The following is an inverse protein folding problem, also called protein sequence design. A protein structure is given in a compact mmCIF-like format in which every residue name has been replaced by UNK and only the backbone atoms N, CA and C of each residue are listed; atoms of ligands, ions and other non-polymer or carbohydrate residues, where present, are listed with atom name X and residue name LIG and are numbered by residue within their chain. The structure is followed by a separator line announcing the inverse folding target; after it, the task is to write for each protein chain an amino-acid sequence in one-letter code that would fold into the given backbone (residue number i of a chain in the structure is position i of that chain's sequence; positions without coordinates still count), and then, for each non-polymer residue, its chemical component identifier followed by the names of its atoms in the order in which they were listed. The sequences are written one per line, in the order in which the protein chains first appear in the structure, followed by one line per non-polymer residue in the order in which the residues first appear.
data_IF_508028082366
#
_entry.id   IF_508028082366
#
_cell.length_a   1.000
_cell.length_b   1.000
_cell.length_c   1.000
_cell.angle_alpha   90.00
_cell.angle_beta   90.00
_cell.angle_gamma   90.00
#
_symmetry.space_group_name_H-M   'P 1'
#
loop_
_entity.id
_entity.type
_entity.pdbx_description
1 polymer ?
#
# COMPACT_ATOMS: atom_id res chain seq x y z
N UNK A 1 -16.66 -1.88 20.88
CA UNK A 1 -15.74 -2.49 20.52
C UNK A 1 -14.52 -2.28 21.03
N UNK A 2 -13.78 -3.25 21.78
CA UNK A 2 -12.59 -3.05 22.72
C UNK A 2 -11.33 -3.50 20.77
N UNK A 3 -9.97 -3.05 21.42
CA UNK A 3 -9.26 -3.23 19.74
C UNK A 3 -8.69 -4.82 20.32
N UNK A 4 -8.70 -5.24 19.37
CA UNK A 4 -8.37 -7.02 19.22
C UNK A 4 -6.89 -6.89 20.04
N UNK A 5 -6.49 -7.52 21.31
CA UNK A 5 -5.23 -7.77 21.87
C UNK A 5 -3.78 -7.98 21.08
N UNK A 6 -4.48 -9.13 20.16
CA UNK A 6 -3.64 -9.04 19.10
C UNK A 6 -2.83 -8.84 18.27
N UNK A 7 -3.35 -7.33 18.33
CA UNK A 7 -3.00 -5.86 17.32
C UNK A 7 -1.91 -5.25 18.03
N UNK A 8 -1.73 -5.49 19.24
CA UNK A 8 -1.18 -4.43 20.19
C UNK A 8 0.56 -5.73 20.73
N UNK A 9 1.72 -4.27 20.43
CA UNK A 9 2.86 -5.05 20.43
C UNK A 9 3.49 -3.95 21.79
N UNK A 10 3.89 -4.06 23.02
CA UNK A 10 4.84 -3.50 23.36
C UNK A 10 6.34 -3.37 23.23
N UNK A 11 6.65 -2.32 22.38
CA UNK A 11 8.32 -2.10 21.91
C UNK A 11 8.82 -2.21 22.94
N UNK A 12 8.36 -0.60 24.08
CA UNK A 12 9.48 -0.36 25.44
C UNK A 12 8.59 -0.49 26.44
N UNK A 13 8.44 -1.74 27.14
CA UNK A 13 7.74 -1.41 28.71
C UNK A 13 8.15 -0.76 29.36
N UNK A 14 8.23 1.01 29.72
CA UNK A 14 8.38 1.77 30.36
C UNK A 14 7.10 1.72 31.02
N UNK A 15 7.00 2.39 32.41
CA UNK A 15 5.56 3.21 32.54
C UNK A 15 5.91 4.47 31.73
N UNK A 16 4.48 4.84 31.44
CA UNK A 16 4.43 6.35 31.04
C UNK A 16 5.12 7.30 31.89
N UNK A 17 5.63 8.33 31.33
CA UNK A 17 6.49 9.50 31.59
C UNK A 17 5.20 10.26 32.79
N UNK A 18 5.95 10.86 34.30
CA UNK A 18 4.96 11.56 34.52
C UNK A 18 5.71 13.48 33.92
N UNK A 19 4.68 13.62 34.38
CA UNK A 19 4.65 15.47 33.73
C UNK A 19 5.06 15.07 32.00
N UNK A 20 4.73 14.16 31.11
CA UNK A 20 4.45 14.20 29.89
C UNK A 20 3.61 15.47 29.34
N UNK A 21 3.84 16.28 28.50
CA UNK A 21 2.67 17.39 27.72
C UNK A 21 1.62 16.59 27.24
N UNK A 22 2.11 15.19 26.30
CA UNK A 22 0.77 14.81 25.56
C UNK A 22 1.38 13.14 25.35
N UNK A 23 0.51 12.70 24.71
CA UNK A 23 0.58 11.50 23.99
C UNK A 23 0.64 11.61 22.56
N UNK A 24 1.85 10.90 22.10
CA UNK A 24 2.23 10.95 21.01
C UNK A 24 1.78 9.95 19.76
N UNK A 25 1.13 10.23 18.62
CA UNK A 25 0.80 9.20 18.11
C UNK A 25 1.58 9.48 16.40
N UNK A 26 2.89 8.53 16.28
CA UNK A 26 3.39 8.71 14.72
C UNK A 26 2.18 7.64 13.75
N UNK A 27 1.80 8.92 13.05
CA UNK A 27 1.19 7.99 12.10
C UNK A 27 1.89 8.45 10.74
N UNK A 28 2.01 6.70 10.30
CA UNK A 28 3.12 6.42 9.35
C UNK A 28 2.41 5.66 8.11
N UNK A 29 1.68 4.47 8.67
CA UNK A 29 1.01 3.89 7.35
C UNK A 29 -0.35 3.64 7.52
N UNK A 30 -0.86 4.10 8.70
CA UNK A 30 -2.48 4.16 8.61
C UNK A 30 -3.32 5.78 8.54
N UNK A 31 -2.35 6.22 7.35
CA UNK A 31 -3.06 7.89 7.17
C UNK A 31 -4.68 8.29 6.51
N UNK A 32 -5.17 7.84 8.27
CA UNK A 32 -6.74 7.99 8.51
C UNK A 32 -7.30 8.24 9.43
N UNK A 33 -8.41 8.66 9.92
CA UNK A 33 -8.72 8.89 10.91
C UNK A 33 -10.08 7.40 11.67
N UNK A 34 -11.06 7.09 10.34
CA UNK A 34 -11.74 6.18 10.54
C UNK A 34 -11.40 4.54 10.51
N UNK A 35 -11.65 3.94 11.39
CA UNK A 35 -10.95 2.61 11.52
C UNK A 35 -9.00 2.49 11.36
N UNK A 36 -8.78 3.25 12.24
CA UNK A 36 -7.58 3.19 12.87
C UNK A 36 -7.09 3.11 14.49
N UNK A 37 -7.02 1.83 14.26
CA UNK A 37 -7.28 1.44 15.99
C UNK A 37 -5.64 1.87 16.64
N UNK A 38 -4.63 2.31 16.31
CA UNK A 38 -3.22 2.85 16.61
C UNK A 38 -3.69 4.27 16.93
N UNK A 39 -4.75 5.23 16.42
CA UNK A 39 -5.63 6.37 16.96
C UNK A 39 -6.08 6.15 17.69
N UNK A 40 -7.13 5.24 17.87
CA UNK A 40 -8.08 5.43 18.98
C UNK A 40 -7.21 4.42 20.13
N UNK A 41 -6.28 3.12 20.25
CA UNK A 41 -5.57 3.49 21.28
C UNK A 41 -5.02 4.60 22.34
N UNK A 42 -4.17 5.81 21.39
CA UNK A 42 -3.94 6.74 21.57
C UNK A 42 -5.19 7.93 22.02
N UNK A 43 -5.66 7.77 21.80
CA UNK A 43 -7.19 8.43 22.56
C UNK A 43 -7.67 8.21 23.99
N UNK A 44 -7.66 6.55 24.22
CA UNK A 44 -7.88 5.76 24.89
C UNK A 44 -6.39 6.43 26.04
N UNK A 45 -5.44 6.42 26.02
CA UNK A 45 -4.16 6.41 26.26
C UNK A 45 -3.79 7.61 26.90
N UNK A 46 -4.63 8.89 26.02
CA UNK A 46 -4.29 9.68 26.63
C UNK A 46 -6.09 10.54 27.38
N UNK A 47 -7.04 10.35 27.50
CA UNK A 47 -7.87 10.04 28.08
C UNK A 47 -7.45 9.73 29.79
N UNK A 48 -6.72 8.40 29.60
CA UNK A 48 -6.30 7.62 30.89
C UNK A 48 -5.48 8.69 32.01
N UNK A 49 -4.38 9.08 30.83
CA UNK A 49 -3.43 9.98 31.49
C UNK A 49 -3.97 11.60 31.59
N UNK A 50 -5.06 11.59 31.12
CA UNK A 50 -5.83 13.27 31.34
C UNK A 50 -4.77 14.07 30.56
N UNK A 51 -3.94 13.81 29.35
CA UNK A 51 -3.23 15.00 28.19
C UNK A 51 -4.04 14.68 27.12
N UNK A 52 -3.76 15.96 26.25
CA UNK A 52 -4.05 15.99 24.84
C UNK A 52 -3.24 14.82 24.11
N UNK A 53 -3.73 14.84 22.85
CA UNK A 53 -3.34 13.91 22.18
C UNK A 53 -2.29 14.99 20.92
N UNK A 54 -1.79 14.46 20.51
CA UNK A 54 -0.14 15.13 19.62
C UNK A 54 -0.28 13.88 18.44
N UNK A 55 -0.77 14.45 17.19
CA UNK A 55 -0.51 13.00 16.09
C UNK A 55 0.91 13.71 15.00
N UNK A 56 1.49 13.17 14.85
CA UNK A 56 2.79 13.28 13.94
C UNK A 56 3.24 12.90 12.85
N UNK A 57 3.62 13.07 11.30
CA UNK A 57 3.72 12.83 10.26
C UNK A 57 5.62 13.03 9.91
N UNK A 58 6.86 12.88 9.89
CA UNK A 58 7.56 12.57 9.06
C UNK A 58 7.83 12.14 7.45
N UNK A 59 7.74 13.85 6.98
CA UNK A 59 8.03 13.91 5.82
C UNK A 59 9.18 13.69 5.07
N UNK A 60 9.57 12.68 4.27
CA UNK A 60 11.09 12.71 3.38
C UNK A 60 10.59 13.71 2.11
N UNK A 61 11.76 14.28 1.61
CA UNK A 61 11.71 14.81 0.56
C UNK A 61 13.39 15.50 0.26
N UNK A 62 13.68 15.84 -1.25
CA UNK A 62 15.06 15.93 -1.62
C UNK A 62 16.16 13.84 -1.83
N UNK A 63 17.30 14.60 -1.83
CA UNK A 63 18.35 12.85 -1.52
C UNK A 63 17.80 12.17 -0.55
N UNK A 64 16.61 12.57 0.46
CA UNK A 64 16.29 11.29 1.22
C UNK A 64 15.18 11.26 1.49
N UNK A 65 13.94 11.92 0.01
CA UNK A 65 12.92 11.33 -0.76
C UNK A 65 12.92 9.83 -0.48
N UNK A 66 11.56 9.35 -0.33
CA UNK A 66 11.10 8.17 -0.03
C UNK A 66 12.01 6.86 -1.61
N UNK A 67 12.56 6.05 -1.68
CA UNK A 67 12.79 5.37 -2.67
C UNK A 67 12.04 5.50 -3.56
N UNK A 68 12.46 5.88 -5.01
CA UNK A 68 11.65 5.55 -6.31
C UNK A 68 10.24 6.39 -6.42
N UNK A 69 9.89 7.24 -5.52
CA UNK A 69 8.73 7.94 -5.36
C UNK A 69 9.01 9.34 -6.54
N UNK A 70 8.10 9.99 -7.01
CA UNK A 70 8.11 11.33 -7.31
C UNK A 70 6.37 12.25 -7.13
N UNK A 71 6.57 13.32 -7.67
CA UNK A 71 5.78 13.96 -7.69
C UNK A 71 3.91 13.55 -7.43
N UNK A 72 4.00 12.45 -8.41
CA UNK A 72 2.70 11.77 -8.19
C UNK A 72 2.32 11.61 -7.04
N UNK A 73 2.50 10.60 -6.30
CA UNK A 73 2.98 9.83 -5.04
C UNK A 73 2.84 10.31 -3.88
N UNK A 74 3.75 11.77 -3.64
CA UNK A 74 3.62 13.01 -3.03
C UNK A 74 2.45 13.66 -2.94
N UNK A 75 2.07 14.11 -4.61
CA UNK A 75 0.46 14.84 -4.34
C UNK A 75 -0.41 13.91 -3.89
N UNK A 76 -0.58 12.47 -4.23
CA UNK A 76 -1.48 11.88 -3.37
C UNK A 76 -1.49 11.63 -2.01
N UNK A 77 -0.27 11.39 -1.64
CA UNK A 77 0.19 11.40 -0.14
C UNK A 77 -0.04 12.55 0.78
N UNK A 78 0.38 13.82 -0.12
CA UNK A 78 -0.12 14.96 1.09
C UNK A 78 -1.66 15.88 0.97
N UNK A 79 -2.73 15.05 -0.09
CA UNK A 79 -3.50 15.48 -0.61
C UNK A 79 -4.62 14.27 1.26
N UNK A 80 -3.87 12.99 1.04
CA UNK A 80 -4.26 12.23 2.17
C UNK A 80 -4.36 12.74 3.55
N UNK A 81 -2.83 13.61 3.59
CA UNK A 81 -2.43 14.14 5.10
C UNK A 81 -3.28 15.41 4.96
N UNK A 82 -3.62 16.23 4.28
CA UNK A 82 -4.39 17.08 4.42
C UNK A 82 -6.46 16.65 4.91
N UNK A 83 -6.57 15.72 4.13
CA UNK A 83 -7.71 14.89 4.93
C UNK A 83 -7.82 14.41 6.51
N UNK A 84 -6.73 13.79 6.60
CA UNK A 84 -6.78 13.50 7.69
C UNK A 84 -6.30 14.13 9.03
N UNK A 85 -5.57 15.38 8.65
CA UNK A 85 -5.35 16.63 9.82
C UNK A 85 -6.40 17.34 9.58
N UNK A 86 -7.70 17.59 8.64
CA UNK A 86 -8.88 18.05 8.82
C UNK A 86 -9.36 17.02 9.79
N UNK A 87 -9.88 16.11 9.26
CA UNK A 87 -10.67 14.56 10.19
C UNK A 87 -10.06 14.94 11.89
N UNK A 88 -8.90 14.71 12.14
CA UNK A 88 -8.38 14.89 13.47
C UNK A 88 -8.53 16.70 14.22
N UNK A 89 -8.15 17.31 13.79
CA UNK A 89 -8.51 19.07 14.38
C UNK A 89 -10.43 19.02 14.18
N UNK A 90 -10.97 18.13 13.56
CA UNK A 90 -12.66 17.89 14.12
C UNK A 90 -12.89 17.28 15.41
N UNK A 91 -12.06 16.50 15.85
CA UNK A 91 -12.00 15.42 16.81
C UNK A 91 -11.28 15.98 18.13
N UNK A 92 -10.78 17.63 17.70
CA UNK A 92 -10.29 18.55 18.67
C UNK A 92 -8.79 17.90 18.98
N UNK A 93 -7.59 16.87 18.03
CA UNK A 93 -6.53 16.42 18.36
C UNK A 93 -5.69 17.01 17.57
N UNK A 94 -4.55 17.76 17.78
CA UNK A 94 -3.22 17.97 17.56
C UNK A 94 -2.51 17.42 15.96
N UNK A 95 -2.50 17.84 15.01
CA UNK A 95 -1.96 17.35 14.21
C UNK A 95 -0.12 17.91 13.72
N UNK A 96 0.82 17.39 13.65
CA UNK A 96 2.28 18.00 13.04
C UNK A 96 3.00 17.46 12.36
N UNK A 97 3.18 17.67 11.23
CA UNK A 97 3.86 17.45 9.61
C UNK A 97 4.94 18.30 9.72
N UNK A 98 6.25 17.44 10.45
CA UNK A 98 7.67 18.03 9.59
C UNK A 98 8.86 17.24 8.50
N UNK A 99 9.54 18.31 8.39
CA UNK A 99 10.56 17.21 7.65
C UNK A 99 11.44 16.15 8.50
N UNK A 100 12.16 15.51 7.92
CA UNK A 100 12.26 14.19 8.71
C UNK A 100 12.16 13.04 8.29
N UNK A 101 13.06 12.29 8.98
CA UNK A 101 12.57 10.90 8.86
C UNK A 101 11.26 10.27 10.04
N UNK A 102 10.56 9.73 9.73
CA UNK A 102 9.59 9.21 10.51
C UNK A 102 10.23 9.19 11.77
N UNK A 103 11.57 8.43 12.07
CA UNK A 103 11.92 7.79 13.11
C UNK A 103 12.59 9.33 14.27
N UNK A 104 13.35 10.20 13.29
CA UNK A 104 13.88 11.30 13.56
C UNK A 104 13.32 12.54 14.68
N UNK A 105 11.64 12.21 13.50
CA UNK A 105 10.82 13.29 14.64
C UNK A 105 10.14 12.99 15.14
N UNK A 106 9.72 11.20 15.60
CA UNK A 106 8.78 10.69 16.56
C UNK A 106 10.19 10.65 17.72
N UNK A 107 11.15 10.26 17.60
CA UNK A 107 12.14 10.29 18.69
C UNK A 107 12.06 11.93 19.11
N UNK A 108 12.61 12.83 18.59
CA UNK A 108 12.71 14.21 18.73
C UNK A 108 11.41 14.43 20.13
N UNK A 109 9.98 14.06 19.10
CA UNK A 109 8.27 14.68 19.92
C UNK A 109 8.47 13.63 21.11
N UNK A 110 9.05 12.47 21.38
CA UNK A 110 9.08 11.80 22.54
C UNK A 110 9.59 12.42 23.40
N UNK A 111 10.43 13.06 23.19
CA UNK A 111 11.11 13.72 24.61
C UNK A 111 10.68 14.24 25.53
N UNK A 112 8.81 15.02 25.26
CA UNK A 112 8.21 15.84 26.00
C UNK A 112 6.73 14.87 26.05
N UNK A 113 6.62 13.78 25.54
CA UNK A 113 5.45 12.53 25.34
C UNK A 113 5.77 11.99 26.63
N UNK A 114 4.29 11.15 27.15
CA UNK A 114 3.82 10.39 28.41
C UNK A 114 4.50 9.08 27.92
N UNK A 115 3.62 8.73 26.58
CA UNK A 115 3.93 7.41 25.98
C UNK A 115 3.91 8.17 24.46
N UNK A 116 4.18 6.76 23.76
CA UNK A 116 3.63 6.78 21.40
C UNK A 116 3.59 5.98 21.78
N UNK A 117 2.77 6.17 20.74
CA UNK A 117 2.04 4.78 19.89
C UNK A 117 2.33 5.33 18.80
N UNK A 118 2.63 3.56 17.76
CA UNK A 118 3.01 3.92 16.49
C UNK A 118 2.08 2.96 15.79
N UNK A 119 1.79 3.45 14.54
CA UNK A 119 1.32 1.90 13.13
C UNK A 119 2.45 1.10 13.42
N UNK A 120 1.99 0.28 11.97
CA UNK A 120 3.12 -1.66 11.65
C UNK A 120 3.02 -1.01 10.33
N UNK A 121 3.84 -0.73 10.09
CA UNK A 121 4.80 -0.95 8.28
C UNK A 121 5.17 -2.32 8.27
N UNK A 122 5.09 -2.92 7.11
CA UNK A 122 5.78 -4.10 6.54
C UNK A 122 6.97 -4.22 5.89
N UNK A 123 7.70 -3.12 5.44
CA UNK A 123 8.62 -2.99 4.35
C UNK A 123 10.16 -2.92 5.14
N UNK A 124 10.68 -3.11 4.70
CA UNK A 124 12.35 -3.12 5.39
C UNK A 124 12.78 -1.64 5.65
N UNK A 125 12.50 -0.84 4.97
CA UNK A 125 12.65 0.55 5.30
C UNK A 125 12.02 1.41 6.52
N UNK A 126 10.61 0.96 6.57
CA UNK A 126 9.69 1.41 7.19
C UNK A 126 10.33 0.27 8.92
N UNK A 127 10.40 -0.83 9.24
CA UNK A 127 10.62 -1.66 9.91
C UNK A 127 12.50 -1.03 10.65
N UNK A 128 13.25 -0.62 9.33
CA UNK A 128 14.23 0.58 9.80
C UNK A 128 14.21 1.45 11.05
N UNK A 129 12.80 2.50 10.21
CA UNK A 129 12.68 3.53 11.35
C UNK A 129 12.11 2.95 12.69
N UNK A 130 10.99 2.27 12.88
CA UNK A 130 10.63 1.65 14.11
C UNK A 130 11.86 1.17 15.27
N UNK A 131 12.36 0.28 14.26
CA UNK A 131 13.86 -0.14 15.16
C UNK A 131 14.49 1.01 15.68
N UNK A 132 14.77 2.18 14.84
CA UNK A 132 15.69 3.38 15.26
C UNK A 132 14.44 4.14 16.31
N UNK A 133 13.20 3.94 16.12
CA UNK A 133 12.62 4.91 17.37
C UNK A 133 12.73 3.94 18.64
N UNK A 134 12.54 2.55 18.51
CA UNK A 134 12.67 1.73 19.84
C UNK A 134 13.90 1.89 20.50
N UNK A 135 15.19 2.39 19.49
CA UNK A 135 16.58 2.51 20.24
C UNK A 135 16.57 4.06 21.08
N UNK A 136 15.97 4.53 20.21
CA UNK A 136 15.99 6.31 20.41
C UNK A 136 14.68 6.53 21.29
N UNK A 137 13.84 6.44 21.07
CA UNK A 137 12.77 7.29 22.23
C UNK A 137 12.83 6.56 23.22
N UNK A 138 13.10 7.20 25.00
CA UNK A 138 12.67 6.70 25.79
C UNK A 138 11.54 6.86 26.97
N UNK A 139 10.52 6.99 26.41
CA UNK A 139 9.43 6.95 27.03
C UNK A 139 8.48 5.43 26.58
N UNK A 140 7.55 5.31 27.35
CA UNK A 140 6.46 3.76 26.81
C UNK A 140 6.56 3.87 25.33
N UNK A 141 6.67 2.60 24.60
CA UNK A 141 6.28 2.54 22.88
C UNK A 141 5.21 1.40 23.03
N UNK A 142 3.99 1.57 22.47
CA UNK A 142 3.07 0.80 21.88
C UNK A 142 2.82 0.82 20.61
N UNK A 143 3.08 -0.19 19.97
CA UNK A 143 2.87 -0.31 18.40
C UNK A 143 1.48 -1.07 18.14
N UNK A 144 0.82 -0.73 17.25
CA UNK A 144 -0.68 -1.45 17.17
C UNK A 144 -0.84 -1.94 15.51
N UNK A 145 -0.96 -2.51 15.29
CA UNK A 145 -1.44 -3.31 13.82
C UNK A 145 -2.86 -3.42 13.23
N UNK A 146 -3.33 -1.79 12.25
CA UNK A 146 -4.48 -1.96 11.74
C UNK A 146 -4.68 -1.93 10.38
N UNK A 147 -3.31 -2.23 9.49
CA UNK A 147 -3.08 -2.06 8.24
C UNK A 147 -3.70 -3.67 7.45
N UNK A 148 -4.13 -5.08 8.33
CA UNK A 148 -4.39 -6.18 7.84
C UNK A 148 -5.62 -6.64 8.79
N UNK A 149 -6.90 -6.93 7.89
CA UNK A 149 -7.52 -7.85 8.57
C UNK A 149 -7.14 -8.35 10.05
N UNK A 150 -6.30 -9.71 9.63
CA UNK A 150 -5.71 -10.60 11.15
C UNK A 150 -4.10 -9.84 10.94
N UNK A 151 -3.63 -9.33 12.16
CA UNK A 151 -2.29 -9.21 12.57
C UNK A 151 -1.27 -10.31 11.79
N UNK A 152 -0.55 -10.27 11.45
CA UNK A 152 0.48 -10.88 10.65
C UNK A 152 0.82 -12.23 10.91
N UNK A 153 1.52 -11.99 12.14
CA UNK A 153 2.07 -12.84 13.23
C UNK A 153 0.99 -13.83 13.91
N UNK A 154 0.08 -13.46 13.75
CA UNK A 154 -1.53 -13.86 14.79
C UNK A 154 -1.98 -15.16 13.06
N UNK A 155 -2.04 -14.43 11.76
CA UNK A 155 -2.55 -15.15 10.39
C UNK A 155 -1.49 -16.29 10.52
N UNK A 156 0.36 -16.01 10.74
CA UNK A 156 0.78 -17.02 10.22
C UNK A 156 2.15 -16.81 11.22
N UNK A 157 2.84 -17.75 11.43
CA UNK A 157 4.26 -17.45 12.46
C UNK A 157 5.52 -17.85 11.20
N UNK A 158 5.28 -18.09 9.92
CA UNK A 158 5.91 -18.04 9.16
C UNK A 158 5.23 -17.66 7.70
N UNK A 159 6.30 -17.51 6.63
CA UNK A 159 6.18 -17.39 5.48
C UNK A 159 4.97 -18.64 4.32
N UNK A 160 4.44 -18.31 4.15
CA UNK A 160 3.28 -19.00 3.58
C UNK A 160 3.41 -19.33 2.06
N UNK A 161 3.35 -20.37 1.53
CA UNK A 161 4.31 -20.49 0.10
C UNK A 161 3.13 -19.95 -0.97
N UNK A 162 1.71 -20.30 -0.23
CA UNK A 162 1.13 -20.30 -1.36
C UNK A 162 -0.72 -19.63 -0.80
N UNK A 163 -1.33 -18.40 -1.25
CA UNK A 163 -2.69 -18.64 -1.04
C UNK A 163 -3.38 -19.52 -0.20
N UNK A 164 -3.27 -21.47 -0.43
CA UNK A 164 -4.13 -22.25 -0.51
C UNK A 164 -3.46 -22.51 0.72
N UNK A 165 -2.66 -22.22 1.46
CA UNK A 165 -2.18 -22.54 3.07
C UNK A 165 -1.87 -21.07 4.03
N UNK A 166 -2.10 -20.00 3.45
CA UNK A 166 -2.72 -18.70 4.33
C UNK A 166 -4.65 -18.82 4.59
N UNK A 167 -5.10 -19.20 3.35
CA UNK A 167 -6.81 -18.94 3.41
C UNK A 167 -7.27 -19.30 4.72
N UNK A 168 -7.20 -20.93 4.81
CA UNK A 168 -7.93 -21.68 6.03
C UNK A 168 -7.41 -21.17 7.55
N UNK A 169 -6.22 -20.43 7.33
CA UNK A 169 -5.99 -19.71 8.66
C UNK A 169 -6.17 -18.50 8.97
N UNK A 170 -6.55 -17.55 7.94
CA UNK A 170 -7.01 -16.31 7.86
C UNK A 170 -8.68 -16.37 8.18
N UNK A 171 -9.15 -17.35 7.23
CA UNK A 171 -10.81 -17.69 7.35
C UNK A 171 -11.31 -18.34 8.90
N UNK A 172 -10.48 -19.04 9.39
CA UNK A 172 -10.66 -19.75 11.20
C UNK A 172 -10.44 -18.32 11.49
N UNK A 173 -9.94 -16.71 11.75
CA UNK A 173 -9.70 -16.07 12.14
C UNK A 173 -10.41 -14.77 12.49
N UNK A 174 -10.70 -14.33 10.74
CA UNK A 174 -10.89 -12.95 9.89
C UNK A 174 -12.57 -12.54 10.59
N UNK A 175 -13.45 -13.26 11.35
CA UNK A 175 -14.97 -12.77 12.06
C UNK A 175 -14.50 -12.28 12.90
N UNK A 176 -13.48 -12.54 13.92
CA UNK A 176 -13.06 -12.05 15.13
C UNK A 176 -12.55 -10.55 15.31
N UNK A 177 -11.90 -10.15 13.94
CA UNK A 177 -11.20 -9.03 13.57
C UNK A 177 -12.18 -7.76 12.44
N UNK A 178 -12.78 -8.76 11.59
CA UNK A 178 -13.79 -7.44 10.93
C UNK A 178 -15.00 -7.62 12.04
N UNK A 179 -14.94 -6.53 13.06
CA UNK A 179 -15.42 -5.56 13.66
C UNK A 179 -15.59 -4.46 13.51
N UNK A 180 -17.01 -4.02 13.46
CA UNK A 180 -16.21 -2.19 13.76
C UNK A 180 -15.72 -1.67 14.47
N UNK A 181 -14.80 -1.10 14.10
CA UNK A 181 -14.27 0.30 15.24
C UNK A 181 -15.11 1.24 15.67
N UNK A 182 -15.44 1.09 16.80
CA UNK A 182 -16.34 2.54 17.70
C UNK A 182 -15.11 3.65 17.90
N UNK A 183 -15.27 5.06 17.29
CA UNK A 183 -14.41 6.09 17.38
C UNK A 183 -15.02 6.46 18.70
N UNK A 184 -13.59 6.79 19.55
CA UNK A 184 -13.52 7.28 20.75
C UNK A 184 -13.52 8.72 21.32
N UNK A 185 -14.10 9.74 21.96
CA UNK A 185 -14.42 11.20 22.16
C UNK A 185 -12.56 11.20 23.16
N UNK A 186 -11.99 11.82 22.28
CA UNK A 186 -10.64 13.03 23.36
C UNK A 186 -11.65 14.04 24.46
N UNK A 187 -10.94 13.69 25.56
CA UNK A 187 -11.45 14.25 26.96
C UNK A 187 -10.58 15.81 27.16
N UNK A 188 -9.66 15.54 26.44
CA UNK A 188 -8.45 16.99 26.59
C UNK A 188 -8.38 17.22 25.41
N UNK A 189 -9.20 18.24 24.21
CA UNK A 189 -8.95 18.55 23.40
C UNK A 189 -7.26 19.51 23.04
N UNK A 190 -6.45 19.22 22.49
CA UNK A 190 -5.10 19.84 21.74
C UNK A 190 -5.43 21.31 21.18
N UNK A 191 -6.20 21.78 21.43
CA UNK A 191 -6.10 23.30 21.54
C UNK A 191 -5.26 24.24 20.91
N UNK A 192 -4.63 24.59 20.45
CA UNK A 192 -3.16 25.54 20.51
C UNK A 192 -1.91 24.89 21.32
N UNK A 193 -2.14 23.51 21.13
CA UNK A 193 -1.02 22.57 21.99
C UNK A 193 0.04 23.15 21.53
N UNK A 194 0.27 23.04 19.64
CA UNK A 194 1.39 23.41 18.95
C UNK A 194 2.04 24.70 19.35
N UNK A 195 1.07 25.54 19.54
CA UNK A 195 1.83 27.21 19.77
C UNK A 195 1.93 27.01 21.07
N UNK A 196 1.41 26.59 22.38
CA UNK A 196 1.80 26.82 23.47
C UNK A 196 3.04 26.02 23.85
N UNK A 197 3.49 24.88 23.42
CA UNK A 197 4.50 24.02 23.17
C UNK A 197 5.83 24.76 22.73
N UNK A 198 5.27 25.56 21.34
CA UNK A 198 6.30 26.97 20.64
C UNK A 198 7.22 25.15 19.79
N UNK A 199 6.07 24.30 19.34
CA UNK A 199 6.66 23.06 18.73
C UNK A 199 7.14 23.57 17.37
N UNK A 200 8.40 23.63 16.52
CA UNK A 200 8.90 24.10 15.33
C UNK A 200 9.13 23.52 14.55
N UNK A 201 8.77 24.10 13.15
CA UNK A 201 9.19 23.47 11.70
C UNK A 201 8.08 22.58 11.77
N UNK A 202 6.88 23.17 11.86
CA UNK A 202 5.67 22.31 11.43
C UNK A 202 5.24 22.91 9.67
N UNK A 203 5.28 21.95 8.99
CA UNK A 203 4.83 22.09 7.57
C UNK A 203 3.21 22.23 7.55
N UNK A 204 2.73 23.27 6.67
CA UNK A 204 1.44 23.36 6.55
C UNK A 204 0.83 22.53 5.26
N UNK A 205 0.05 21.61 5.84
CA UNK A 205 -0.68 20.43 4.89
C UNK A 205 -2.09 21.07 4.09
N UNK A 206 -2.42 21.97 4.70
CA UNK A 206 -4.18 22.56 4.19
C UNK A 206 -4.31 23.18 2.77
N UNK A 207 -3.13 23.17 2.30
CA UNK A 207 -2.79 23.02 0.87
C UNK A 207 -1.75 22.68 0.46
N UNK A 208 -2.15 21.11 -0.17
CA UNK A 208 -1.45 19.82 -0.61
C UNK A 208 -0.63 20.64 -1.64
N UNK A 209 -1.21 21.20 -2.87
CA UNK A 209 -0.46 21.99 -3.81
C UNK A 209 0.61 22.79 -3.47
N UNK A 210 0.26 23.94 -2.77
CA UNK A 210 1.70 24.65 -2.39
C UNK A 210 2.48 24.11 -1.62
N UNK A 211 2.04 23.11 -0.89
CA UNK A 211 3.36 22.24 -0.47
C UNK A 211 3.96 21.52 -1.16
N UNK A 212 3.57 20.90 -1.58
CA UNK A 212 4.24 19.95 -3.04
C UNK A 212 5.16 20.98 -4.66
N UNK A 213 4.82 22.12 -4.45
CA UNK A 213 5.05 23.11 -4.99
C UNK A 213 6.96 23.22 -3.97
N UNK A 214 7.15 23.14 -3.05
CA UNK A 214 7.83 23.59 -2.27
C UNK A 214 8.82 22.30 -1.87
N UNK A 215 8.44 21.18 -2.30
CA UNK A 215 9.20 19.56 -2.07
C UNK A 215 10.25 19.63 -3.26
N UNK A 216 11.44 19.18 -2.90
CA UNK A 216 12.93 18.74 -3.96
C UNK A 216 12.24 17.60 -4.05
N UNK A 217 11.60 16.89 -5.77
CA UNK A 217 11.33 15.88 -5.91
C UNK A 217 11.43 15.62 -7.22
N UNK A 218 11.66 14.35 -7.68
CA UNK A 218 11.85 14.03 -9.34
C UNK A 218 9.68 13.91 -9.92
N UNK A 219 9.87 15.01 -10.78
CA UNK A 219 8.64 15.90 -11.45
C UNK A 219 9.05 15.27 -12.37
N UNK A 220 9.34 14.58 -13.40
CA UNK A 220 9.03 13.74 -14.85
C UNK A 220 7.86 13.32 -14.79
N UNK A 221 7.36 12.26 -13.62
CA UNK A 221 5.99 11.87 -13.30
C UNK A 221 5.31 12.62 -12.71
N UNK A 222 3.95 13.29 -13.22
CA UNK A 222 3.23 14.30 -12.42
C UNK A 222 1.91 13.65 -11.98
N UNK A 223 1.21 14.29 -10.83
CA UNK A 223 0.23 14.10 -10.23
C UNK A 223 -1.00 13.60 -11.67
N UNK A 224 -2.15 12.99 -10.95
CA UNK A 224 -2.95 11.94 -11.98
C UNK A 224 -4.22 13.23 -11.40
N UNK A 225 -5.27 13.22 -11.75
CA UNK A 225 -6.59 14.12 -11.71
C UNK A 225 -7.76 12.56 -11.41
N UNK A 226 -7.85 11.70 -12.12
CA UNK A 226 -8.56 10.49 -11.33
C UNK A 226 -8.80 10.29 -10.34
N UNK A 227 -7.61 10.32 -9.66
CA UNK A 227 -6.89 9.36 -7.93
C UNK A 227 -7.01 10.81 -7.57
N UNK A 228 -7.84 11.32 -6.33
CA UNK A 228 -7.42 12.20 -5.18
C UNK A 228 -7.42 11.68 -3.88
N UNK A 229 -6.58 11.70 -2.69
CA UNK A 229 -5.83 10.98 -2.01
C UNK A 229 -6.89 11.53 -0.97
N UNK A 230 -6.96 10.50 -0.01
CA UNK A 230 -8.18 10.99 1.51
C UNK A 230 -8.81 9.62 1.76
N UNK A 231 -9.35 9.56 3.39
CA UNK A 231 -9.83 8.73 3.49
C UNK A 231 -11.88 9.38 2.44
N UNK A 232 -11.96 10.59 2.60
CA UNK A 232 -13.23 10.93 2.32
C UNK A 232 -13.36 10.34 0.88
N UNK A 233 -12.37 10.45 -0.06
CA UNK A 233 -12.51 9.90 -1.45
C UNK A 233 -12.28 8.91 -1.39
N UNK A 234 -11.46 8.08 -0.77
CA UNK A 234 -11.68 6.66 -0.59
C UNK A 234 -13.17 6.02 -0.49
N UNK A 235 -13.31 6.92 0.80
CA UNK A 235 -15.04 5.85 1.08
C UNK A 235 -16.17 6.48 -0.01
N UNK A 236 -15.85 7.50 -0.68
CA UNK A 236 -17.50 7.91 -1.87
C UNK A 236 -17.07 6.85 -2.66
N UNK A 237 -15.74 6.45 -3.37
CA UNK A 237 -15.27 5.51 -4.50
C UNK A 237 -15.51 4.44 -4.03
N UNK A 238 -15.38 3.84 -2.49
CA UNK A 238 -16.07 3.15 -2.01
C UNK A 238 -17.21 2.33 -1.92
N UNK A 239 -18.26 3.53 -1.79
CA UNK A 239 -19.93 3.82 -1.74
C UNK A 239 -20.37 3.56 -3.29
N UNK A 240 -19.59 4.38 -4.38
CA UNK A 240 -20.20 4.13 -5.89
C UNK A 240 -19.67 2.85 -6.43
N UNK A 241 -18.78 2.14 -5.62
CA UNK A 241 -18.03 0.60 -6.53
C UNK A 241 -19.50 -0.30 -5.29
N UNK A 242 -19.71 -0.57 -4.31
CA UNK A 242 -20.65 -1.14 -3.68
C UNK A 242 -21.99 -0.82 -4.54
N UNK A 243 -22.66 0.48 -5.17
CA UNK A 243 -23.73 0.36 -5.57
C UNK A 243 -23.93 0.48 -7.09
N UNK A 244 -22.66 0.63 -7.97
CA UNK A 244 -22.98 0.54 -9.15
C UNK A 244 -22.20 -0.62 -10.01
N UNK A 245 -21.39 -1.36 -9.61
CA UNK A 245 -19.87 -1.96 -9.49
C UNK A 245 -19.48 -3.43 -9.17
N UNK A 246 -20.16 -3.06 -7.97
CA UNK A 246 -19.82 -4.61 -7.16
C UNK A 246 -20.74 -5.52 -7.85
N UNK A 247 -21.94 -5.35 -7.96
CA UNK A 247 -22.69 -7.18 -8.59
C UNK A 247 -21.79 -7.53 -10.06
N UNK A 248 -21.91 -8.50 -10.20
CA UNK A 248 -21.14 -8.98 -11.08
C UNK A 248 -19.78 -9.15 -10.98
N UNK A 249 -19.03 -8.41 -9.77
CA UNK A 249 -17.46 -8.69 -9.59
C UNK A 249 -16.95 -9.87 -9.86
N UNK A 250 -17.04 -10.73 -9.79
CA UNK A 250 -16.19 -11.73 -9.83
C UNK A 250 -16.65 -12.55 -11.17
N UNK A 251 -17.95 -12.11 -12.01
CA UNK A 251 -17.20 -12.75 -13.34
C UNK A 251 -16.87 -11.55 -14.38
N UNK A 252 -16.74 -10.00 -13.27
CA UNK A 252 -16.34 -8.82 -14.21
C UNK A 252 -14.65 -8.95 -13.93
N UNK A 253 -13.86 -9.53 -12.97
CA UNK A 253 -12.88 -8.66 -12.54
C UNK A 253 -11.62 -8.96 -13.23
N UNK A 254 -11.89 -10.20 -14.22
CA UNK A 254 -10.73 -10.08 -14.95
C UNK A 254 -11.23 -9.57 -16.71
N UNK A 255 -11.90 -8.85 -16.78
CA UNK A 255 -12.16 -8.44 -17.99
C UNK A 255 -11.78 -6.56 -17.21
N UNK A 256 -10.82 -6.37 -18.38
CA UNK A 256 -10.13 -4.88 -17.88
C UNK A 256 -11.37 -3.80 -18.58
N UNK A 257 -12.11 -3.75 -19.82
CA UNK A 257 -13.33 -2.97 -20.24
C UNK A 257 -14.59 -2.89 -19.51
N UNK A 258 -14.97 -4.11 -18.38
CA UNK A 258 -15.94 -4.35 -17.80
C UNK A 258 -15.86 -3.15 -16.47
N UNK A 259 -15.12 -2.31 -16.11
CA UNK A 259 -15.38 -1.19 -15.48
C UNK A 259 -15.60 -2.18 -14.09
N UNK A 260 -15.25 -3.34 -13.57
CA UNK A 260 -15.61 -4.49 -12.36
C UNK A 260 -14.24 -4.07 -11.14
N UNK A 261 -13.26 -3.18 -11.75
CA UNK A 261 -12.49 -3.19 -10.49
C UNK A 261 -12.93 -1.76 -9.38
N UNK A 262 -12.45 -2.26 -8.22
CA UNK A 262 -13.06 -1.10 -7.25
C UNK A 262 -11.68 0.15 -7.16
N UNK A 263 -10.97 0.39 -8.00
CA UNK A 263 -9.74 0.71 -7.48
C UNK A 263 -9.54 1.30 -6.51
N UNK A 264 -9.41 -0.03 -5.11
CA UNK A 264 -8.72 1.00 -3.85
C UNK A 264 -7.09 0.83 -3.43
N UNK A 265 -6.41 -0.14 -4.12
CA UNK A 265 -5.73 -0.35 -4.12
C UNK A 265 -4.40 0.96 -4.06
N UNK A 266 -4.40 2.55 -4.43
CA UNK A 266 -4.07 3.40 -4.34
C UNK A 266 -4.20 4.00 -2.72
N UNK A 267 -5.16 3.89 -2.31
CA UNK A 267 -6.08 4.32 -1.26
C UNK A 267 -5.50 2.97 0.14
N UNK A 268 -5.37 1.96 -0.22
CA UNK A 268 -5.22 0.88 0.48
C UNK A 268 -3.44 0.51 0.64
N UNK A 269 -2.93 1.54 -0.19
CA UNK A 269 -1.68 1.37 -0.35
C UNK A 269 -0.50 2.46 0.66
N UNK A 270 -1.51 4.05 0.39
CA UNK A 270 -1.39 5.20 1.86
C UNK A 270 -1.66 4.90 2.80
N UNK A 271 -2.71 3.76 3.29
CA UNK A 271 -3.92 3.48 4.32
C UNK A 271 -5.02 4.50 4.53
N UNK A 272 -5.32 5.17 3.45
CA UNK A 272 -6.11 6.67 3.57
C UNK A 272 -7.64 5.62 3.40
N UNK A 273 -7.72 4.45 3.72
CA UNK A 273 -8.97 3.66 3.82
C UNK A 273 -8.40 2.69 4.70
N UNK A 274 -9.40 1.55 5.42
CA UNK A 274 -8.68 0.12 6.25
C UNK A 274 -9.34 -0.78 5.17
N UNK A 275 -8.64 -2.15 5.31
CA UNK A 275 -9.17 -3.30 4.75
C UNK A 275 -10.49 -3.70 5.64
N UNK A 276 -10.50 -3.54 6.82
CA UNK A 276 -11.77 -4.29 7.46
C UNK A 276 -12.79 -3.41 6.91
N UNK A 277 -12.60 -1.72 7.24
CA UNK A 277 -14.01 -1.11 6.75
C UNK A 277 -14.25 -1.76 4.93
N UNK A 278 -13.58 -1.88 4.44
CA UNK A 278 -14.07 -2.09 3.05
C UNK A 278 -14.64 -3.57 2.85
N UNK A 279 -13.98 -4.61 4.11
CA UNK A 279 -14.48 -5.76 4.02
C UNK A 279 -16.17 -5.93 4.51
N UNK A 280 -16.28 -5.08 5.30
CA UNK A 280 -17.41 -4.69 6.42
C UNK A 280 -18.28 -4.23 4.88
N UNK A 281 -18.41 -3.24 4.11
CA UNK A 281 -18.76 -2.37 3.23
C UNK A 281 -19.61 -3.93 2.46
N UNK A 282 -18.68 -4.43 1.81
CA UNK A 282 -18.74 -5.68 0.68
C UNK A 282 -19.59 -6.85 1.53
N UNK A 283 -19.82 -6.72 2.99
CA UNK A 283 -20.15 -8.03 3.29
C UNK A 283 -21.77 -7.74 3.66
N UNK A 284 -21.75 -6.17 3.80
CA UNK A 284 -23.26 -5.64 3.68
C UNK A 284 -23.93 -5.30 2.84
N UNK A 285 -23.30 -5.29 1.38
CA UNK A 285 -23.92 -5.31 0.17
C UNK A 285 -25.05 -6.22 0.11
N UNK A 286 -26.26 -5.52 -0.85
CA UNK A 286 -27.58 -6.53 -0.67
C UNK A 286 -27.21 -7.26 -2.15
N UNK A 287 -26.93 -6.56 -2.81
CA UNK A 287 -27.39 -6.58 -4.28
C UNK A 287 -25.86 -7.80 -5.17
N UNK A 288 -24.70 -7.73 -4.63
CA UNK A 288 -24.18 -9.00 -4.82
C UNK A 288 -24.80 -9.85 -4.55
N UNK A 289 -23.85 -11.39 -5.20
CA UNK A 289 -24.21 -12.27 -5.26
C UNK A 289 -23.02 -12.93 -4.14
N UNK A 290 -23.12 -14.44 -3.87
CA UNK A 290 -21.59 -14.96 -2.74
C UNK A 290 -20.55 -14.98 -3.85
N UNK A 291 -20.59 -15.22 -4.71
CA UNK A 291 -18.87 -15.50 -5.76
C UNK A 291 -18.73 -14.09 -5.96
N UNK A 292 -20.12 -12.85 -5.89
CA UNK A 292 -18.54 -11.73 -5.62
C UNK A 292 -18.21 -11.51 -4.66
N UNK A 293 -18.98 -11.30 -3.76
CA UNK A 293 -18.32 -11.34 -1.92
C UNK A 293 -17.02 -12.17 -1.91
N UNK A 294 -17.32 -13.40 -2.16
CA UNK A 294 -16.11 -14.10 -2.46
C UNK A 294 -14.92 -14.25 -2.57
N UNK A 295 -15.15 -13.55 -4.40
CA UNK A 295 -14.20 -13.01 -5.08
C UNK A 295 -13.00 -11.74 -4.33
N UNK A 296 -14.09 -11.01 -3.96
CA UNK A 296 -13.55 -9.71 -3.51
C UNK A 296 -12.83 -9.50 -1.84
N UNK A 297 -13.40 -10.53 -1.38
CA UNK A 297 -13.15 -10.73 -0.01
C UNK A 297 -11.42 -11.95 -0.04
N UNK A 298 -11.99 -12.51 -1.55
CA UNK A 298 -10.09 -13.62 -1.18
C UNK A 298 -8.94 -12.75 -2.20
N UNK A 299 -9.59 -11.72 -2.83
CA UNK A 299 -8.47 -10.63 -3.34
C UNK A 299 -8.22 -9.62 -2.03
N UNK A 300 -9.03 -8.97 -0.83
CA UNK A 300 -8.72 -8.20 -0.53
C UNK A 300 -7.84 -8.34 1.12
N UNK A 301 -8.37 -9.80 1.03
CA UNK A 301 -7.83 -10.35 2.26
C UNK A 301 -6.64 -11.33 2.20
N UNK A 302 -7.00 -12.33 1.62
CA UNK A 302 -6.40 -13.37 1.09
C UNK A 302 -4.83 -13.17 0.30
N UNK A 303 -5.05 -12.64 -0.84
CA UNK A 303 -3.91 -12.41 -1.46
C UNK A 303 -3.35 -10.86 -1.29
N UNK A 304 -4.03 -9.91 -0.73
CA UNK A 304 -3.49 -8.72 -0.19
C UNK A 304 -1.96 -9.12 0.95
N UNK A 305 -2.91 -9.82 2.06
CA UNK A 305 -2.55 -10.39 3.19
C UNK A 305 -0.97 -11.44 2.87
N UNK A 306 -1.39 -12.03 1.99
CA UNK A 306 -0.39 -13.17 1.72
C UNK A 306 1.08 -12.66 1.30
N UNK A 307 0.93 -11.27 0.50
CA UNK A 307 1.96 -10.19 0.48
C UNK A 307 2.56 -9.80 1.17
N UNK A 308 1.78 -9.17 2.88
CA UNK A 308 2.51 -8.86 3.83
C UNK A 308 3.01 -9.83 4.62
N UNK A 309 2.86 -11.23 4.74
CA UNK A 309 3.11 -12.42 5.14
C UNK A 309 4.38 -12.70 4.56
N UNK A 310 4.69 -12.91 3.02
CA UNK A 310 5.65 -12.25 2.57
C UNK A 310 6.86 -11.36 2.89
N UNK A 311 6.63 -10.26 2.58
CA UNK A 311 7.54 -9.34 3.15
C UNK A 311 8.02 -9.14 3.93
N UNK A 312 6.83 -9.65 4.70
CA UNK A 312 7.10 -9.93 6.50
C UNK A 312 8.12 -10.78 7.04
N UNK A 313 7.95 -11.85 6.54
CA UNK A 313 9.33 -13.15 6.65
C UNK A 313 10.47 -13.11 5.89
N UNK A 314 10.55 -12.35 4.54
CA UNK A 314 11.42 -12.83 3.97
C UNK A 314 12.22 -11.13 3.64
N UNK A 315 13.32 -11.66 3.90
CA UNK A 315 14.51 -10.34 3.96
C UNK A 315 14.93 -10.31 2.30
N UNK A 316 15.13 -8.73 2.03
CA UNK A 316 15.80 -8.70 0.72
C UNK A 316 14.15 -9.12 -0.31
N UNK A 317 13.53 -9.03 -0.18
CA UNK A 317 11.72 -9.44 -0.94
C UNK A 317 11.64 -8.75 -1.84
N UNK A 318 12.68 -7.62 -2.25
CA UNK A 318 12.81 -6.88 -3.59
C UNK A 318 13.97 -6.69 -4.17
N UNK A 319 14.64 -8.20 -3.74
CA UNK A 319 16.24 -8.79 -4.52
C UNK A 319 15.23 -9.96 -5.33
N UNK A 320 15.68 -9.99 -6.58
CA UNK A 320 15.62 -11.72 -7.15
C UNK A 320 16.09 -13.00 -6.67
N UNK A 321 17.39 -12.99 -5.97
CA UNK A 321 17.84 -14.00 -5.39
C UNK A 321 17.41 -14.45 -4.33
N UNK A 322 16.25 -13.44 -3.52
CA UNK A 322 15.98 -13.50 -1.94
C UNK A 322 14.41 -13.85 -2.56
N UNK A 323 13.85 -13.55 -3.57
CA UNK A 323 12.32 -12.99 -3.06
C UNK A 323 11.52 -13.95 -3.99
N UNK A 324 13.02 -14.67 -5.52
CA UNK A 324 11.73 -15.88 -6.48
C UNK A 324 12.38 -16.99 -5.51
N UNK A 325 11.80 -18.06 -5.77
CA UNK A 325 11.90 -19.22 -5.02
C UNK A 325 13.20 -19.96 -5.78
N UNK A 326 13.62 -21.11 -5.13
CA UNK A 326 14.81 -21.38 -5.65
C UNK A 326 13.80 -22.56 -6.71
N UNK A 327 12.86 -22.90 -7.36
CA UNK A 327 12.50 -23.66 -7.91
C UNK A 327 12.38 -22.96 -9.12
N UNK A 328 11.70 -22.01 -9.24
CA UNK A 328 11.79 -21.01 -10.39
C UNK A 328 13.13 -20.56 -10.84
N UNK A 329 14.12 -20.13 -9.56
CA UNK A 329 15.25 -19.60 -10.02
C UNK A 329 16.00 -20.82 -10.70
N UNK A 330 15.89 -22.03 -10.52
CA UNK A 330 16.03 -23.49 -11.25
C UNK A 330 16.07 -23.54 -12.72
N UNK A 331 14.60 -23.46 -12.73
CA UNK A 331 14.25 -23.68 -14.31
C UNK A 331 14.43 -22.58 -14.77
N UNK A 332 14.73 -21.03 -14.12
CA UNK A 332 14.66 -19.88 -15.14
C UNK A 332 16.83 -19.93 -15.71
N UNK A 333 17.42 -20.39 -14.25
CA UNK A 333 18.57 -20.54 -15.13
C UNK A 333 19.31 -21.92 -16.04
N UNK A 334 18.62 -22.64 -15.95
CA UNK A 334 18.38 -23.92 -17.16
C UNK A 334 18.18 -23.33 -18.26
N UNK A 335 17.06 -22.12 -18.61
CA UNK A 335 16.62 -21.80 -19.96
C UNK A 335 17.67 -20.01 -20.11
N UNK A 336 19.07 -19.68 -19.45
CA UNK A 336 19.78 -18.66 -19.72
C UNK A 336 20.02 -18.72 -21.03
N UNK A 337 20.48 -19.45 -21.80
CA UNK A 337 20.88 -19.24 -23.04
C UNK A 337 19.88 -19.41 -24.11
N UNK A 338 18.50 -19.46 -23.82
CA UNK A 338 17.41 -19.49 -24.92
C UNK A 338 17.78 -18.47 -25.40
N UNK A 339 17.44 -18.23 -26.98
CA UNK A 339 17.58 -17.17 -27.82
C UNK A 339 16.61 -16.52 -27.19
N UNK A 340 16.42 -15.51 -26.74
CA UNK A 340 15.04 -14.16 -26.91
C UNK A 340 14.70 -13.44 -28.08
N UNK A 341 13.92 -13.63 -28.35
CA UNK A 341 13.38 -13.26 -29.94
C UNK A 341 13.55 -11.82 -29.98
N UNK A 342 13.32 -10.50 -29.12
CA UNK A 342 13.38 -9.49 -28.90
C UNK A 342 14.07 -8.80 -27.39
N UNK A 343 15.04 -7.76 -27.97
CA UNK A 343 15.23 -7.08 -26.28
C UNK A 343 14.87 -5.97 -26.77
N UNK A 344 14.26 -5.02 -25.56
CA UNK A 344 13.90 -3.82 -25.17
C UNK A 344 15.49 -2.98 -24.55
N UNK A 345 15.53 -1.87 -24.35
CA UNK A 345 16.38 -1.05 -23.48
C UNK A 345 14.61 -0.81 -22.35
N UNK A 346 15.44 0.06 -20.94
CA UNK A 346 14.39 0.30 -20.33
C UNK A 346 13.47 1.31 -20.75
N UNK A 347 13.67 2.67 -21.46
CA UNK A 347 13.59 3.31 -21.97
C UNK A 347 12.49 3.31 -23.28
N UNK A 348 12.77 1.58 -24.05
CA UNK A 348 11.90 1.57 -24.84
C UNK A 348 10.63 1.16 -23.82
N UNK A 349 10.79 0.42 -23.33
CA UNK A 349 10.00 -0.28 -22.28
C UNK A 349 9.06 0.68 -21.33
N UNK A 350 9.46 2.15 -20.96
CA UNK A 350 9.34 2.81 -20.28
C UNK A 350 7.89 3.83 -21.41
N UNK A 351 8.60 3.91 -22.40
CA UNK A 351 8.01 4.65 -23.43
C UNK A 351 6.96 3.75 -23.62
N UNK A 352 6.71 2.64 -24.24
CA UNK A 352 5.66 1.91 -24.61
C UNK A 352 6.05 1.85 -25.91
N UNK A 353 7.45 1.77 -26.32
CA UNK A 353 7.60 1.05 -27.56
C UNK A 353 7.90 -0.18 -27.97
N UNK A 354 7.20 -1.53 -28.24
CA UNK A 354 7.82 -2.62 -28.25
C UNK A 354 6.91 -3.11 -29.49
N UNK A 355 7.14 -4.30 -30.25
CA UNK A 355 6.24 -4.65 -31.33
C UNK A 355 4.90 -4.42 -30.69
N UNK A 356 4.88 -5.32 -29.31
CA UNK A 356 3.23 -5.23 -29.13
C UNK A 356 2.47 -4.31 -28.32
N UNK A 357 1.63 -3.92 -29.60
CA UNK A 357 0.51 -2.82 -29.50
C UNK A 357 0.04 -2.96 -28.00
N UNK A 358 -0.64 -3.85 -27.69
CA UNK A 358 -1.21 -4.10 -26.14
C UNK A 358 -0.42 -3.82 -25.04
N UNK A 359 0.65 -4.92 -25.21
CA UNK A 359 1.67 -3.90 -24.42
C UNK A 359 2.08 -2.50 -24.20
N UNK A 360 2.08 -1.82 -24.96
CA UNK A 360 2.68 -0.89 -25.06
C UNK A 360 1.01 0.41 -24.82
N UNK A 361 -0.37 -0.40 -24.59
CA UNK A 361 -1.05 0.50 -24.50
C UNK A 361 -1.64 0.20 -23.24
N UNK A 362 -1.03 -1.33 -21.82
CA UNK A 362 -0.54 -1.12 -20.87
C UNK A 362 0.18 -0.17 -20.28
N UNK A 363 1.07 -0.28 -20.98
CA UNK A 363 2.45 0.57 -20.41
C UNK A 363 2.07 2.01 -20.37
N UNK A 364 0.93 2.42 -21.38
CA UNK A 364 0.43 3.81 -21.31
C UNK A 364 -0.43 4.17 -20.27
N UNK A 365 -1.50 3.34 -20.25
CA UNK A 365 -2.39 3.35 -18.95
C UNK A 365 -1.30 3.13 -17.22
N UNK A 366 -0.45 2.94 -17.34
CA UNK A 366 0.12 2.77 -16.46
C UNK A 366 0.79 3.95 -15.92
N UNK A 367 1.55 4.50 -16.89
CA UNK A 367 2.43 6.08 -16.90
C UNK A 367 1.30 7.11 -17.34
N UNK A 368 0.33 7.32 -17.56
CA UNK A 368 -0.37 8.87 -17.89
C UNK A 368 -1.03 8.41 -16.53
N UNK A 369 -1.67 7.65 -16.26
CA UNK A 369 -3.35 7.30 -14.93
C UNK A 369 -2.75 7.05 -13.40
N UNK A 370 -0.95 6.53 -13.50
CA UNK A 370 -0.62 5.97 -12.23
C UNK A 370 -1.41 4.33 -12.17
N UNK A 371 -2.20 3.73 -12.85
CA UNK A 371 -3.26 2.82 -12.55
C UNK A 371 -2.87 1.29 -14.08
N UNK A 372 -2.92 -0.01 -13.52
CA UNK A 372 -3.07 -0.76 -14.79
C UNK A 372 -4.15 -1.83 -14.07
N UNK A 373 -5.00 -2.35 -15.54
CA UNK A 373 -5.65 -3.57 -14.75
C UNK A 373 -4.80 -4.65 -14.40
N UNK A 374 -5.25 -5.23 -13.36
CA UNK A 374 -4.30 -6.74 -12.88
C UNK A 374 -3.98 -7.65 -13.52
N UNK A 375 -5.30 -8.09 -14.75
CA UNK A 375 -4.98 -8.84 -15.67
C UNK A 375 -3.91 -8.37 -16.51
N UNK A 376 -3.57 -7.29 -16.86
CA UNK A 376 -2.31 -6.63 -17.92
C UNK A 376 -1.02 -6.31 -17.08
N UNK A 377 -1.15 -6.29 -15.90
CA UNK A 377 -0.10 -6.23 -14.87
C UNK A 377 0.45 -7.63 -14.98
N UNK A 378 -0.08 -9.05 -14.91
CA UNK A 378 0.63 -10.00 -14.90
C UNK A 378 1.47 -9.92 -16.62
N UNK A 379 0.21 -9.52 -17.48
CA UNK A 379 0.82 -9.64 -18.71
C UNK A 379 1.53 -8.90 -19.00
N UNK A 380 1.83 -8.00 -18.29
CA UNK A 380 2.77 -7.11 -18.98
C UNK A 380 4.29 -7.44 -18.33
N UNK A 381 4.40 -7.84 -16.95
CA UNK A 381 5.15 -8.05 -16.19
C UNK A 381 5.89 -9.79 -17.18
N UNK A 382 4.88 -10.93 -17.61
CA UNK A 382 5.70 -11.74 -18.17
C UNK A 382 6.36 -11.10 -19.19
N UNK A 383 6.19 -10.24 -19.96
CA UNK A 383 6.54 -9.73 -21.54
C UNK A 383 7.87 -9.39 -21.04
N UNK A 384 7.83 -8.47 -19.76
CA UNK A 384 9.26 -7.94 -19.26
C UNK A 384 10.59 -8.98 -19.45
N UNK A 385 10.00 -10.26 -18.81
CA UNK A 385 10.84 -11.10 -18.61
C UNK A 385 11.05 -12.11 -19.82
N UNK A 386 10.32 -12.07 -20.64
CA UNK A 386 10.42 -12.51 -22.24
C UNK A 386 11.51 -11.80 -23.22
N UNK A 387 11.26 -10.21 -22.69
CA UNK A 387 12.63 -9.67 -23.25
C UNK A 387 13.66 -8.60 -22.79
N UNK A 388 13.91 -9.27 -21.52
CA UNK A 388 14.87 -9.19 -20.77
C UNK A 388 16.35 -9.73 -20.87
N UNK A 389 17.45 -9.73 -21.20
CA UNK A 389 18.54 -10.48 -21.23
C UNK A 389 19.22 -11.93 -20.17
N UNK A 390 18.03 -10.95 -18.98
CA UNK A 390 18.13 -12.27 -17.85
C UNK A 390 17.06 -11.99 -17.05
N UNK A 391 16.63 -12.96 -16.36
CA UNK A 391 15.61 -12.68 -15.22
C UNK A 391 15.93 -12.27 -14.13
N UNK A 392 17.08 -12.05 -13.54
CA UNK A 392 17.52 -11.01 -12.37
C UNK A 392 17.41 -9.46 -12.92
N UNK A 393 17.55 -9.08 -14.37
CA UNK A 393 17.36 -7.94 -15.36
C UNK A 393 16.14 -7.49 -15.28
N UNK A 394 14.98 -8.55 -15.89
CA UNK A 394 14.17 -8.54 -16.23
C UNK A 394 13.16 -7.97 -14.69
N UNK A 395 13.78 -8.47 -13.68
CA UNK A 395 12.98 -8.39 -12.37
C UNK A 395 13.04 -7.09 -11.43
N UNK A 396 14.28 -6.68 -11.81
CA UNK A 396 14.85 -5.25 -11.32
C UNK A 396 14.31 -4.05 -12.22
N UNK A 397 14.09 -4.49 -13.46
CA UNK A 397 13.12 -3.43 -14.15
C UNK A 397 12.02 -3.13 -14.25
N UNK A 398 11.09 -4.52 -14.05
CA UNK A 398 10.14 -4.41 -13.62
C UNK A 398 10.15 -3.76 -12.04
N UNK A 399 10.66 -3.91 -11.15
CA UNK A 399 10.52 -3.71 -9.93
C UNK A 399 10.64 -1.60 -10.56
N UNK A 400 11.59 -1.27 -11.21
CA UNK A 400 12.09 0.50 -10.93
C UNK A 400 10.62 0.71 -12.14
N UNK A 401 9.67 0.09 -12.88
CA UNK A 401 9.47 0.55 -13.69
C UNK A 401 7.84 1.04 -12.83
N UNK A 402 7.55 -0.51 -12.02
CA UNK A 402 6.39 -0.40 -11.03
C UNK A 402 6.23 0.57 -10.17
N UNK A 403 7.36 0.66 -9.49
CA UNK A 403 7.31 1.59 -8.51
C UNK A 403 7.36 2.87 -9.24
N UNK A 404 8.38 3.40 -10.16
CA UNK A 404 7.88 5.01 -10.68
C UNK A 404 6.95 5.05 -11.38
N UNK A 405 5.85 4.36 -11.52
CA UNK A 405 4.45 4.79 -12.23
C UNK A 405 3.08 4.57 -11.22
N UNK A 406 3.46 3.47 -11.22
CA UNK A 406 1.85 2.71 -9.88
C UNK A 406 1.63 3.65 -8.54
N UNK A 407 0.85 4.33 -8.69
CA UNK A 407 -0.12 5.00 -7.36
C UNK A 407 0.41 3.88 -6.13
N UNK A 408 -0.46 2.89 -6.44
CA UNK A 408 0.29 1.34 -5.80
C UNK A 408 1.43 0.74 -5.47
N UNK A 409 2.35 1.19 -6.33
CA UNK A 409 3.73 0.71 -5.88
C UNK A 409 4.46 1.08 -4.79
N UNK A 410 5.70 0.85 -4.72
CA UNK A 410 6.64 0.20 -3.50
C UNK A 410 5.74 -0.36 -2.09
N UNK A 411 4.73 -0.94 -2.54
CA UNK A 411 3.61 -1.77 -1.86
C UNK A 411 4.64 -3.15 -1.28
N UNK A 412 4.19 -3.64 -0.01
CA UNK A 412 4.13 -5.31 0.04
C UNK A 412 3.44 -5.77 -1.15
N UNK A 413 2.19 -5.48 -1.78
CA UNK A 413 1.71 -6.00 -2.85
C UNK A 413 2.38 -5.85 -4.26
N UNK A 414 2.90 -4.61 -4.66
CA UNK A 414 3.85 -4.71 -5.43
C UNK A 414 5.12 -5.70 -5.74
N UNK A 415 5.52 -5.38 -4.27
CA UNK A 415 6.69 -6.36 -4.54
C UNK A 415 6.44 -7.71 -4.89
N UNK A 416 5.45 -8.79 -3.84
CA UNK A 416 4.92 -9.77 -4.16
C UNK A 416 4.42 -10.43 -5.48
N UNK A 417 3.93 -9.30 -6.11
CA UNK A 417 3.42 -8.94 -7.70
C UNK A 417 4.01 -9.04 -8.30
N UNK A 418 5.64 -8.64 -8.01
CA UNK A 418 6.71 -8.76 -9.15
C UNK A 418 7.36 -10.08 -9.29
N UNK A 419 7.78 -10.56 -7.87
CA UNK A 419 8.28 -11.42 -7.67
C UNK A 419 6.85 -13.32 -8.27
N UNK A 420 5.49 -13.14 -8.16
CA UNK A 420 5.06 -13.94 -8.68
C UNK A 420 5.35 -13.93 -10.46
N UNK A 421 5.51 -12.66 -10.97
CA UNK A 421 5.78 -13.42 -12.31
C UNK A 421 7.23 -13.90 -12.29
N UNK A 422 7.86 -14.20 -11.77
CA UNK A 422 8.99 -15.36 -11.64
C UNK A 422 8.27 -16.21 -10.46
N UNK A 423 7.39 -16.93 -10.20
CA UNK A 423 6.89 -17.87 -9.49
C UNK A 423 6.63 -17.85 -8.33
N UNK A 424 6.94 -16.69 -7.47
CA UNK A 424 6.40 -16.72 -6.00
C UNK A 424 4.98 -16.89 -6.37
N UNK A 425 4.90 -17.91 -4.92
CA UNK A 425 3.28 -18.14 -4.70
C UNK A 425 2.49 -19.08 -6.11
N UNK A 426 3.06 -19.67 -7.02
CA UNK A 426 2.67 -20.07 -8.08
C UNK A 426 3.11 -21.59 -8.19
N UNK A 427 2.83 -22.57 -9.14
CA UNK A 427 3.14 -23.93 -9.34
C UNK A 427 4.07 -23.98 -10.65
N UNK A 428 5.05 -24.96 -10.57
CA UNK A 428 5.55 -25.03 -12.31
C UNK A 428 4.20 -25.33 -12.89
N UNK A 429 4.49 -24.69 -14.65
CA UNK A 429 3.91 -25.23 -15.64
C UNK A 429 4.39 -25.79 -16.38
N UNK A 430 4.14 -26.51 -17.73
CA UNK A 430 4.56 -26.95 -19.02
C UNK A 430 6.41 -26.16 -19.09
N UNK A 431 7.12 -27.07 -19.42
CA UNK A 431 8.58 -25.90 -19.66
C UNK A 431 8.26 -25.36 -21.16
N UNK A 432 9.13 -24.22 -21.25
CA UNK A 432 8.96 -23.32 -22.38
C UNK A 432 10.26 -22.72 -22.57
N UNK A 433 10.92 -22.68 -23.81
CA UNK A 433 11.75 -21.45 -23.53
C UNK A 433 11.78 -20.05 -22.87
N UNK A 434 13.29 -19.42 -22.42
CA UNK A 434 12.53 -18.71 -21.57
C UNK A 434 12.04 -18.42 -20.47
N UNK A 435 10.91 -19.17 -20.07
CA UNK A 435 10.14 -19.05 -18.93
C UNK A 435 10.57 -20.26 -18.29
N UNK A 436 11.20 -21.59 -18.74
CA UNK A 436 11.45 -22.81 -18.27
C UNK A 436 9.66 -22.94 -17.59
N UNK A 437 9.72 -23.80 -16.62
CA UNK A 437 8.20 -23.83 -15.86
C UNK A 437 7.62 -22.88 -15.32
N UNK A 438 8.66 -21.44 -15.22
CA UNK A 438 7.47 -20.39 -15.19
C UNK A 438 6.44 -20.33 -15.47
N UNK A 439 4.78 -19.95 -15.25
CA UNK A 439 3.81 -20.01 -16.15
C UNK A 439 4.08 -18.57 -17.04
N UNK A 440 4.05 -18.88 -18.10
CA UNK A 440 3.61 -18.16 -19.19
C UNK A 440 2.70 -17.52 -19.65
N UNK A 441 2.63 -16.25 -20.11
CA UNK A 441 1.08 -15.48 -21.04
C UNK A 441 1.52 -15.23 -21.94
N UNK A 442 0.96 -15.52 -23.26
CA UNK A 442 0.51 -15.30 -24.63
C UNK A 442 0.01 -14.34 -24.63
N UNK A 443 -0.06 -13.75 -25.84
CA UNK A 443 -1.26 -12.56 -26.51
C UNK A 443 -2.68 -13.52 -26.39
N UNK A 444 -2.64 -14.70 -26.67
CA UNK A 444 -3.94 -15.73 -26.30
C UNK A 444 -4.76 -15.05 -24.87
N UNK A 445 -3.62 -14.44 -23.98
CA UNK A 445 -4.48 -13.61 -23.16
C UNK A 445 -5.37 -12.58 -23.13
N UNK A 446 -4.94 -11.93 -24.04
CA UNK A 446 -5.85 -11.03 -24.80
C UNK A 446 -7.09 -11.44 -25.21
N UNK A 447 -7.08 -12.12 -25.71
CA UNK A 447 -8.58 -12.70 -25.98
C UNK A 447 -9.56 -13.10 -25.47
N UNK A 448 -9.19 -13.30 -24.08
CA UNK A 448 -10.18 -13.65 -22.67
C UNK A 448 -11.44 -12.09 -22.96
N UNK A 449 -11.26 -10.80 -23.26
CA UNK A 449 -11.48 -9.88 -23.12
C UNK A 449 -11.74 -9.13 -24.25
N UNK A 450 -12.44 -8.05 -24.22
CA UNK A 450 -12.60 -6.84 -25.55
C UNK A 450 -11.60 -6.16 -25.51
N UNK A 451 -10.13 -6.13 -25.99
CA UNK A 451 -8.99 -5.62 -26.16
C UNK A 451 -9.01 -4.31 -26.56
N UNK A 452 -9.61 -4.28 -27.67
CA UNK A 452 -10.44 -3.26 -28.32
C UNK A 452 -10.95 -2.35 -27.29
N UNK A 453 -11.81 -2.80 -26.89
CA UNK A 453 -12.81 -1.64 -25.51
C UNK A 453 -11.92 -1.04 -24.45
N UNK A 454 -10.87 -2.05 -24.27
CA UNK A 454 -10.08 -1.90 -23.21
C UNK A 454 -9.14 -0.53 -23.89
N UNK A 455 -8.38 -0.68 -24.72
CA UNK A 455 -7.84 0.17 -25.60
C UNK A 455 -8.46 1.27 -25.77
N UNK A 456 -10.20 1.60 -26.31
CA UNK A 456 -10.57 2.90 -26.10
C UNK A 456 -11.01 3.32 -24.88
N UNK A 457 -10.63 2.68 -23.66
CA UNK A 457 -11.01 2.75 -22.16
C UNK A 457 -9.34 3.81 -21.61
N UNK A 458 -8.95 3.13 -22.21
CA UNK A 458 -7.00 3.83 -21.77
C UNK A 458 -7.41 4.98 -22.42
N UNK A 459 -7.26 5.39 -23.97
CA UNK A 459 -7.54 6.59 -24.72
C UNK A 459 -8.23 7.98 -24.18
N UNK A 460 -9.76 7.49 -23.37
CA UNK A 460 -10.25 8.71 -23.29
C UNK A 460 -9.88 8.49 -21.53
N UNK A 461 -9.47 7.57 -20.64
CA UNK A 461 -8.17 7.93 -19.46
C UNK A 461 -7.18 8.58 -19.85
N UNK A 462 -6.01 8.20 -20.83
CA UNK A 462 -5.17 9.52 -21.16
C UNK A 462 -5.71 10.86 -21.54
N UNK A 463 -6.47 10.70 -22.04
CA UNK A 463 -7.01 12.43 -22.70
C UNK A 463 -7.57 13.23 -21.02
N UNK A 464 -8.16 12.64 -20.49
CA UNK A 464 -8.64 13.10 -19.45
C UNK A 464 -7.54 13.17 -18.34
N UNK A 465 -6.67 12.90 -18.69
CA UNK A 465 -5.33 13.35 -17.75
C UNK A 465 -4.56 14.39 -18.54
N UNK A 466 -4.91 14.84 -19.44
CA UNK A 466 -3.57 15.44 -20.43
C UNK A 466 -2.68 15.24 -21.34
N UNK A 467 -2.62 13.82 -21.28
CA UNK A 467 -1.48 12.84 -22.10
C UNK A 467 -1.70 12.31 -23.43
#
# INVERSE_FOLDING_TARGET
MAIQPARIRVLNDVPPRDGGDYVLYLMQQSMRVPFNPALELAIEEANRLKLPLLVCFGLLDGANGFPEANARHYAFLLQGLADAAAALEKRGIAFLLRRGTPAEVAIDLSERAALLVLDRGYLAIQKGWYGEIERGAKCRIVQLEGDVVVPVETASTKHEYAARTLRPKLQKLWDDYLEPLAPRTIDHPAGGLIKRLKLKDGLDVSDPDRLLAKLTLDTTVGPVQRFRGGHTEARGRLDSFVDEAFAGYGAGRNKPEAGAASHMSPYLHFGHISPVEIALAIRAAEDADRDDRSAYLEELIVRRELAMNHVFHTEGYDDYARAVPEWARKTLAEHADDAHPKLYSEEELAEGKTHDHYWNVAMREMRETGYMHNQLRMYWGKKILEWSPSPEEAFARTLRLNNRYFLDGRDANSFTNVAWIFGLHDRPWQTRKIFGSVRYQSENSLRKFDAKAYERAVTRLCEAEGG
#
